data_IF_016770117157
#
_entry.id   IF_016770117157
#
_cell.length_a   1.000
_cell.length_b   1.000
_cell.length_c   1.000
_cell.angle_alpha   90.00
_cell.angle_beta   90.00
_cell.angle_gamma   90.00
#
_symmetry.space_group_name_H-M   'P 1'
#
loop_
_entity.id
_entity.type
_entity.pdbx_description
1 polymer ?
#
# COMPACT_ATOMS: atom_id res chain seq x y z
N UNK A 1 29.03 -38.90 1.21
CA UNK A 1 29.44 -37.29 1.57
C UNK A 1 29.30 -36.85 0.57
N UNK A 2 29.77 -37.00 -0.35
CA UNK A 2 30.37 -36.21 -1.90
C UNK A 2 28.73 -35.96 -2.64
N UNK A 3 28.04 -37.32 -3.04
CA UNK A 3 27.01 -37.30 -3.47
C UNK A 3 25.22 -36.62 -2.56
N UNK A 4 25.54 -36.32 -1.19
CA UNK A 4 24.42 -35.83 -0.54
C UNK A 4 24.24 -34.07 -0.53
N UNK A 5 25.96 -33.22 -0.59
CA UNK A 5 26.36 -32.20 -0.90
C UNK A 5 25.70 -31.90 -2.34
N UNK A 6 26.02 -32.96 -3.68
CA UNK A 6 25.52 -32.30 -4.95
C UNK A 6 24.53 -32.17 -5.06
N UNK A 7 23.79 -33.20 -4.40
CA UNK A 7 22.22 -32.69 -4.54
C UNK A 7 21.23 -32.13 -3.54
N UNK A 8 22.05 -31.47 -2.49
CA UNK A 8 21.57 -30.13 -1.28
C UNK A 8 21.63 -29.02 -2.14
N UNK A 9 23.30 -28.86 -3.41
CA UNK A 9 23.40 -27.98 -3.68
C UNK A 9 22.30 -27.72 -4.83
N UNK A 10 22.50 -28.49 -5.84
CA UNK A 10 21.63 -28.66 -6.74
C UNK A 10 19.62 -28.34 -6.44
N UNK A 11 19.43 -28.42 -5.22
CA UNK A 11 17.96 -28.33 -4.66
C UNK A 11 17.91 -26.41 -4.52
N UNK A 12 18.97 -26.18 -3.50
CA UNK A 12 19.00 -24.93 -3.62
C UNK A 12 19.38 -23.94 -4.86
N UNK A 13 20.10 -24.29 -6.00
CA UNK A 13 20.27 -23.53 -7.05
C UNK A 13 18.88 -23.54 -7.85
N UNK A 14 17.78 -24.75 -8.00
CA UNK A 14 16.47 -25.25 -8.21
C UNK A 14 15.60 -24.19 -7.49
N UNK A 15 16.05 -24.24 -6.47
CA UNK A 15 15.11 -23.27 -5.28
C UNK A 15 15.18 -21.85 -5.49
N UNK A 16 16.13 -20.97 -5.80
CA UNK A 16 16.62 -19.89 -6.44
C UNK A 16 16.63 -19.33 -8.06
N UNK A 17 16.50 -20.61 -8.89
CA UNK A 17 16.11 -20.60 -9.92
C UNK A 17 14.76 -20.06 -9.68
N UNK A 18 14.08 -21.31 -9.47
CA UNK A 18 12.33 -21.03 -8.85
C UNK A 18 11.78 -20.06 -8.45
N UNK A 19 12.35 -19.30 -7.43
CA UNK A 19 11.74 -18.17 -6.81
C UNK A 19 12.68 -16.53 -7.95
N UNK A 20 13.13 -16.78 -8.45
CA UNK A 20 13.92 -15.55 -9.65
C UNK A 20 12.64 -16.07 -10.76
N UNK A 21 12.41 -17.18 -11.37
CA UNK A 21 11.10 -17.57 -11.92
C UNK A 21 9.88 -16.74 -11.90
N UNK A 22 9.60 -17.12 -10.15
CA UNK A 22 8.35 -16.18 -9.68
C UNK A 22 8.21 -14.95 -9.80
N UNK A 23 9.85 -14.80 -10.23
CA UNK A 23 9.94 -13.08 -10.48
C UNK A 23 9.77 -12.32 -8.77
N UNK A 24 9.88 -12.70 -7.74
CA UNK A 24 10.18 -11.93 -7.13
C UNK A 24 11.35 -10.69 -6.65
N UNK A 25 12.48 -11.22 -7.90
CA UNK A 25 13.45 -10.28 -7.94
C UNK A 25 13.49 -9.61 -9.14
N UNK A 26 12.43 -9.32 -10.04
CA UNK A 26 12.21 -8.67 -11.56
C UNK A 26 11.69 -6.96 -10.99
N UNK A 27 12.51 -6.21 -11.47
CA UNK A 27 12.14 -5.05 -11.47
C UNK A 27 11.36 -4.84 -12.95
N UNK A 28 10.28 -4.66 -12.72
CA UNK A 28 9.48 -4.30 -13.85
C UNK A 28 8.93 -2.99 -13.36
N UNK A 29 9.63 -2.20 -14.52
CA UNK A 29 8.75 -1.04 -14.79
C UNK A 29 6.77 -0.84 -15.09
N UNK A 30 6.77 0.00 -13.81
CA UNK A 30 5.40 -0.27 -14.07
C UNK A 30 5.22 0.87 -14.46
N UNK A 31 4.14 0.43 -15.84
CA UNK A 31 3.46 1.80 -16.85
C UNK A 31 2.69 2.28 -15.27
N UNK A 32 3.02 4.00 -15.48
CA UNK A 32 2.29 4.28 -14.58
C UNK A 32 0.40 4.83 -15.44
N UNK A 33 -0.58 4.09 -15.07
CA UNK A 33 -1.21 4.41 -15.35
C UNK A 33 -2.28 5.39 -14.67
N UNK A 34 -2.15 6.07 -15.62
CA UNK A 34 -2.68 7.99 -14.62
C UNK A 34 -4.21 7.85 -14.51
N UNK A 35 -4.93 7.58 -13.09
CA UNK A 35 -6.29 6.87 -12.77
C UNK A 35 -6.53 8.79 -12.24
N UNK A 36 -5.70 9.66 -12.76
CA UNK A 36 -5.75 10.73 -11.81
C UNK A 36 -6.87 11.50 -12.67
N UNK A 37 -8.02 11.65 -12.09
CA UNK A 37 -9.25 12.45 -11.81
C UNK A 37 -8.99 13.82 -11.85
N UNK A 38 -8.06 13.97 -11.14
CA UNK A 38 -7.68 15.65 -10.89
C UNK A 38 -6.43 16.24 -11.52
N UNK A 39 -6.68 17.39 -11.41
CA UNK A 39 -4.92 18.11 -12.21
C UNK A 39 -4.29 18.20 -11.26
N UNK A 40 -2.84 18.51 -11.14
CA UNK A 40 -2.05 18.88 -10.12
C UNK A 40 -1.24 17.51 -9.41
N UNK A 41 -0.66 17.75 -8.34
CA UNK A 41 0.52 17.17 -7.66
C UNK A 41 -0.46 16.71 -6.40
N UNK A 42 -1.80 16.94 -5.68
CA UNK A 42 -2.54 17.19 -4.56
C UNK A 42 -2.09 18.16 -3.45
N UNK A 43 -0.96 18.58 -3.90
CA UNK A 43 -0.43 19.98 -2.33
C UNK A 43 -1.75 20.57 -2.21
N UNK A 44 -2.44 21.19 -2.84
CA UNK A 44 -3.40 21.74 -2.47
C UNK A 44 -4.75 21.16 -2.17
N UNK A 45 -4.87 19.90 -2.32
CA UNK A 45 -6.12 19.30 -2.23
C UNK A 45 -6.45 19.90 -0.25
N UNK A 46 -8.18 19.76 -0.27
CA UNK A 46 -8.40 19.70 1.43
C UNK A 46 -8.68 18.19 1.33
N UNK A 47 -7.74 17.84 2.36
CA UNK A 47 -8.39 16.20 2.77
C UNK A 47 -9.04 16.15 3.78
N UNK A 48 -9.58 17.36 4.38
CA UNK A 48 -10.96 17.06 5.07
C UNK A 48 -12.33 17.45 4.15
N UNK A 49 -12.19 17.36 3.39
CA UNK A 49 -13.20 17.64 1.75
C UNK A 49 -13.38 16.03 1.19
N UNK A 50 -14.25 15.21 2.31
CA UNK A 50 -14.16 13.70 1.60
C UNK A 50 -15.21 13.65 0.35
N UNK A 51 -15.13 13.08 -0.85
CA UNK A 51 -16.38 12.79 -1.31
C UNK A 51 -17.57 12.18 -0.61
N UNK A 52 -18.62 12.41 -1.10
CA UNK A 52 -19.77 11.47 -0.05
C UNK A 52 -20.09 10.53 -1.25
N UNK A 53 -20.42 9.08 -0.65
CA UNK A 53 -20.91 8.35 -1.13
C UNK A 53 -22.14 7.50 -1.37
N UNK A 54 -22.40 8.30 -1.70
CA UNK A 54 -24.14 7.99 -1.95
C UNK A 54 -24.33 6.83 -3.65
N UNK A 55 -23.56 7.00 -4.32
CA UNK A 55 -23.27 6.00 -5.44
C UNK A 55 -24.08 6.55 -6.54
N UNK A 56 -23.86 8.11 -6.00
CA UNK A 56 -23.84 8.83 -8.05
C UNK A 56 -23.20 8.84 -8.81
N UNK A 57 -21.39 9.07 -8.60
CA UNK A 57 -20.51 8.76 -9.12
C UNK A 57 -20.28 7.58 -9.83
N UNK A 58 -18.51 7.51 -9.93
CA UNK A 58 -18.48 6.23 -10.62
C UNK A 58 -18.21 5.03 -9.64
N UNK A 59 -18.15 3.36 -9.99
CA UNK A 59 -18.07 2.06 -8.85
C UNK A 59 -16.41 2.14 -8.71
N UNK A 60 -16.05 1.57 -7.69
CA UNK A 60 -14.88 1.25 -7.52
C UNK A 60 -14.21 0.55 -8.55
N UNK A 61 -14.84 -0.56 -8.81
CA UNK A 61 -14.37 -1.75 -10.06
C UNK A 61 -14.16 -0.62 -11.31
N UNK A 62 -14.55 0.40 -11.68
CA UNK A 62 -14.89 1.30 -12.75
C UNK A 62 -13.48 2.33 -12.75
N UNK A 63 -12.84 1.90 -12.19
CA UNK A 63 -11.68 3.17 -11.73
C UNK A 63 -9.96 2.38 -12.28
N UNK A 64 -9.16 2.42 -13.25
CA UNK A 64 -8.17 1.80 -12.88
C UNK A 64 -7.55 1.98 -11.79
N UNK A 65 -6.39 0.28 -11.75
CA UNK A 65 -5.76 0.16 -10.54
C UNK A 65 -4.53 1.24 -10.48
N UNK A 66 -4.45 1.46 -9.39
CA UNK A 66 -3.00 2.69 -8.76
C UNK A 66 -2.28 1.69 -8.56
N UNK A 67 -0.58 2.48 -9.39
CA UNK A 67 0.51 1.68 -9.71
C UNK A 67 1.52 2.80 -8.69
N UNK A 68 2.56 2.03 -8.18
CA UNK A 68 3.53 2.80 -7.58
C UNK A 68 4.12 3.20 -8.98
N UNK A 69 4.80 4.03 -8.81
CA UNK A 69 5.98 4.63 -10.34
C UNK A 69 7.06 3.82 -9.93
N UNK A 70 7.69 3.19 -10.67
CA UNK A 70 8.96 2.55 -10.57
C UNK A 70 9.44 2.35 -9.24
N UNK A 71 10.48 2.74 -8.24
CA UNK A 71 10.61 2.01 -7.41
C UNK A 71 9.85 2.99 -5.87
N UNK A 72 9.30 3.70 -6.30
CA UNK A 72 8.50 4.88 -5.94
C UNK A 72 7.89 6.18 -6.48
N UNK A 73 7.13 7.06 -5.66
CA UNK A 73 6.68 8.07 -6.57
C UNK A 73 7.69 9.07 -5.64
N UNK A 74 7.41 10.06 -6.85
CA UNK A 74 8.77 11.21 -6.26
C UNK A 74 8.04 12.42 -5.76
N UNK A 75 6.55 12.91 -5.91
CA UNK A 75 5.60 13.65 -5.75
C UNK A 75 4.05 12.61 -5.36
N UNK A 76 3.58 13.35 -4.11
CA UNK A 76 2.84 12.91 -3.18
C UNK A 76 1.55 12.93 -4.49
N UNK A 77 0.71 11.20 -5.34
CA UNK A 77 0.70 11.44 -5.94
C UNK A 77 -1.66 12.42 -5.70
N UNK A 78 -1.88 12.30 -6.15
CA UNK A 78 -3.40 12.80 -6.34
C UNK A 78 -4.22 11.69 -5.79
N UNK A 79 -4.99 11.63 -5.12
CA UNK A 79 -6.64 11.08 -5.24
C UNK A 79 -6.80 10.21 -6.51
N UNK A 80 -6.74 8.57 -5.93
CA UNK A 80 -6.65 7.49 -7.08
C UNK A 80 -8.26 7.22 -7.12
N UNK A 81 -9.12 7.35 -6.04
CA UNK A 81 -10.36 6.96 -5.59
C UNK A 81 -11.42 8.20 -5.83
N UNK A 82 -10.72 9.49 -6.05
CA UNK A 82 -11.92 11.21 -6.13
C UNK A 82 -12.84 11.18 -6.61
N UNK A 83 -12.82 10.31 -7.85
CA UNK A 83 -14.32 10.05 -8.58
C UNK A 83 -15.47 9.29 -8.18
N UNK A 84 -14.87 8.24 -7.09
CA UNK A 84 -15.38 6.99 -6.49
C UNK A 84 -16.44 7.54 -5.22
N UNK A 85 -17.54 7.28 -5.83
CA UNK A 85 -18.72 7.52 -4.84
C UNK A 85 -19.66 6.24 -4.57
N UNK A 86 -19.37 5.20 -4.28
CA UNK A 86 -19.78 3.87 -4.01
C UNK A 86 -20.11 3.63 -2.28
N UNK A 87 -20.74 3.33 -2.31
CA UNK A 87 -21.15 3.51 -0.49
C UNK A 87 -19.95 2.32 0.15
N UNK A 88 -19.61 1.91 1.13
CA UNK A 88 -18.72 1.28 1.87
C UNK A 88 -19.28 0.05 2.53
N UNK A 89 -19.10 -1.21 2.45
CA UNK A 89 -19.76 -2.21 2.77
C UNK A 89 -20.13 -2.15 4.51
N UNK A 90 -21.51 -2.61 4.69
CA UNK A 90 -21.33 -2.57 6.18
C UNK A 90 -20.25 -3.07 7.47
N UNK A 91 -19.50 -3.84 6.83
CA UNK A 91 -18.20 -4.17 7.78
C UNK A 91 -17.35 -3.50 7.55
N UNK A 92 -17.34 -2.51 6.39
CA UNK A 92 -16.11 -1.51 6.85
C UNK A 92 -16.34 0.03 7.64
N UNK A 93 -15.41 0.51 8.21
CA UNK A 93 -15.64 1.73 8.78
C UNK A 93 -15.01 2.61 7.87
N UNK A 94 -15.35 4.27 7.76
CA UNK A 94 -14.88 5.24 7.20
C UNK A 94 -13.69 5.58 7.74
N UNK A 95 -12.48 5.19 7.36
CA UNK A 95 -11.01 5.62 7.74
C UNK A 95 -10.32 6.30 6.59
N UNK A 96 -11.51 7.32 5.71
CA UNK A 96 -10.90 8.20 4.73
C UNK A 96 -9.52 9.32 5.12
N UNK A 97 -8.73 9.41 4.69
CA UNK A 97 -8.66 10.99 4.62
C UNK A 97 -7.01 11.19 4.69
N UNK A 98 -6.41 12.04 5.14
CA UNK A 98 -5.15 12.27 5.41
C UNK A 98 -4.79 12.12 6.70
N UNK A 99 -3.60 11.51 6.99
CA UNK A 99 -3.14 11.07 8.41
C UNK A 99 -1.89 11.28 9.00
N UNK A 100 -1.49 12.03 10.05
CA UNK A 100 0.17 11.80 10.11
C UNK A 100 0.02 11.00 11.87
N UNK A 101 1.38 10.23 12.13
CA UNK A 101 1.58 9.63 12.70
C UNK A 101 1.90 10.65 14.17
N UNK A 102 1.20 10.78 15.63
CA UNK A 102 1.88 11.67 16.37
C UNK A 102 2.57 10.66 17.42
N UNK A 103 1.98 9.58 17.78
CA UNK A 103 2.92 8.51 18.77
C UNK A 103 2.88 7.34 18.15
N UNK A 104 3.84 6.14 19.06
CA UNK A 104 4.26 5.39 18.65
C UNK A 104 5.22 5.41 17.87
N UNK A 105 5.66 3.99 16.74
CA UNK A 105 6.62 3.35 16.07
C UNK A 105 6.87 4.79 15.40
N UNK A 106 5.98 4.98 14.54
CA UNK A 106 5.61 5.65 13.32
C UNK A 106 5.72 7.59 13.33
N UNK A 107 6.23 8.49 14.47
CA UNK A 107 5.91 9.60 14.08
C UNK A 107 6.39 10.35 13.35
N UNK A 108 5.41 11.28 12.61
CA UNK A 108 5.42 11.88 11.31
C UNK A 108 5.47 11.30 9.84
N UNK A 109 4.92 10.15 10.05
CA UNK A 109 4.46 9.46 9.08
C UNK A 109 3.41 9.75 8.46
N UNK A 110 3.52 10.11 7.49
CA UNK A 110 2.10 10.51 6.67
C UNK A 110 1.60 9.67 5.14
N UNK A 111 0.21 9.68 6.25
CA UNK A 111 -0.26 8.51 4.99
C UNK A 111 -2.39 8.67 4.66
N UNK A 112 -2.11 9.06 2.74
CA UNK A 112 -3.53 9.15 2.28
C UNK A 112 -4.53 7.65 2.41
N UNK A 113 -5.62 7.70 3.10
CA UNK A 113 -6.62 6.22 3.06
C UNK A 113 -7.20 7.09 2.20
N UNK A 114 -7.98 6.00 1.37
CA UNK A 114 -9.27 6.08 0.12
C UNK A 114 -9.94 4.66 0.55
N UNK A 115 -11.12 5.37 0.33
CA UNK A 115 -11.83 4.11 0.19
C UNK A 115 -13.38 4.09 -0.38
N UNK A 116 -13.62 3.53 -1.21
CA UNK A 116 -14.90 3.28 -2.20
C UNK A 116 -15.30 1.70 -2.39
N UNK A 117 -16.96 1.37 -1.90
CA UNK A 117 -17.24 0.02 -2.28
C UNK A 117 -16.07 -0.55 -1.12
N UNK A 118 -15.65 -1.46 -1.65
CA UNK A 118 -14.61 -2.73 -0.99
C UNK A 118 -13.10 -2.13 -1.11
N UNK A 119 -13.21 -1.52 -2.47
CA UNK A 119 -11.98 -0.85 -2.28
C UNK A 119 -11.11 0.02 -1.62
N UNK A 120 -9.94 -0.22 -1.15
CA UNK A 120 -8.80 0.66 -0.47
C UNK A 120 -7.79 0.94 -1.41
N UNK A 121 -7.33 2.18 -0.72
CA UNK A 121 -6.03 2.85 -1.46
C UNK A 121 -5.25 3.45 -0.32
N UNK A 122 -4.07 2.76 -0.04
CA UNK A 122 -3.39 3.36 0.91
C UNK A 122 -1.63 4.09 0.03
N UNK A 123 -1.96 4.99 0.57
CA UNK A 123 -0.43 6.12 -0.57
C UNK A 123 0.18 6.61 0.77
N UNK A 124 1.28 6.10 0.77
CA UNK A 124 2.72 6.29 1.90
C UNK A 124 3.83 6.05 1.93
N UNK A 125 4.87 6.93 1.84
CA UNK A 125 6.45 6.16 2.31
C UNK A 125 6.49 6.33 0.41
N UNK A 126 6.91 7.14 -0.09
CA UNK A 126 6.80 6.31 -1.63
C UNK A 126 5.73 5.37 -2.20
N UNK A 127 5.43 5.15 -1.99
CA UNK A 127 4.51 3.46 -2.64
C UNK A 127 2.95 4.12 -2.09
N UNK A 128 1.75 3.21 -3.23
CA UNK A 128 0.63 3.09 -3.63
C UNK A 128 0.27 1.57 -3.37
N UNK A 129 -0.20 1.65 -2.15
CA UNK A 129 -1.24 0.09 -2.17
C UNK A 129 -2.48 0.22 -2.53
N UNK A 130 -2.94 -0.79 -3.51
CA UNK A 130 -4.37 -0.77 -3.71
C UNK A 130 -4.98 -2.05 -4.17
N UNK A 131 -5.89 -2.27 -2.83
CA UNK A 131 -6.47 -3.40 -2.54
C UNK A 131 -7.73 -3.42 -3.39
N UNK A 132 -8.13 -3.86 -4.94
CA UNK A 132 -8.87 -4.39 -5.14
C UNK A 132 -10.55 -4.55 -4.93
N UNK A 133 -11.31 -4.65 -5.44
CA UNK A 133 -12.71 -4.89 -4.91
C UNK A 133 -13.29 -6.45 -4.24
N UNK A 134 -12.03 -7.42 -5.01
CA UNK A 134 -12.14 -8.29 -4.45
C UNK A 134 -11.53 -9.30 -3.82
N UNK A 135 -11.35 -8.42 -2.55
CA UNK A 135 -10.45 -9.18 -1.79
C UNK A 135 -10.87 -10.02 -0.27
N UNK A 136 -11.28 -11.20 -1.40
CA UNK A 136 -11.66 -12.01 -0.21
C UNK A 136 -11.13 -13.00 0.86
N UNK A 137 -9.80 -12.68 0.88
CA UNK A 137 -8.68 -13.17 1.80
C UNK A 137 -8.34 -14.68 1.43
N UNK A 138 -6.97 -14.96 1.23
CA UNK A 138 -6.32 -16.45 0.66
C UNK A 138 -5.19 -16.04 -0.38
N UNK A 139 -5.47 -16.74 -1.26
CA UNK A 139 -4.69 -16.55 -2.17
C UNK A 139 -4.37 -15.35 -3.50
N UNK A 140 -5.69 -15.30 -3.82
CA UNK A 140 -6.36 -14.29 -4.10
C UNK A 140 -5.96 -13.02 -3.55
N UNK A 141 -4.78 -12.61 -3.83
CA UNK A 141 -4.30 -11.05 -3.02
C UNK A 141 -4.92 -10.05 -3.92
N UNK A 142 -5.77 -9.18 -3.32
CA UNK A 142 -5.31 -7.43 -3.42
C UNK A 142 -4.30 -6.96 -3.49
N UNK A 143 -3.93 -7.20 -4.89
CA UNK A 143 -2.60 -7.03 -4.77
C UNK A 143 -2.13 -5.49 -5.07
N UNK A 144 -1.20 -5.59 -3.28
CA UNK A 144 -0.53 -3.95 -3.44
C UNK A 144 0.87 -4.11 -4.43
N UNK A 145 0.88 -3.28 -5.50
CA UNK A 145 1.89 -3.24 -6.29
C UNK A 145 3.07 -2.11 -5.49
N UNK A 146 3.59 -2.53 -4.31
CA UNK A 146 4.40 -1.70 -3.70
C UNK A 146 5.79 -2.35 -4.15
N UNK A 147 6.68 -1.20 -4.05
CA UNK A 147 8.32 -1.45 -4.60
C UNK A 147 9.35 -1.16 -3.21
N UNK A 148 10.12 -1.85 -3.02
CA UNK A 148 11.17 -1.73 -2.22
C UNK A 148 12.38 -1.80 -3.22
N UNK A 149 12.73 -0.59 -2.84
CA UNK A 149 14.39 -0.31 -3.46
C UNK A 149 15.31 -1.09 -2.89
N UNK A 150 16.48 -1.85 -3.43
CA UNK A 150 17.81 -2.78 -3.03
C UNK A 150 18.89 -2.76 -3.64
N UNK A 151 19.85 -2.49 -3.44
CA UNK A 151 20.97 -2.88 -4.20
C UNK A 151 21.52 -4.08 -4.07
N UNK A 152 21.45 -4.65 -5.57
CA UNK A 152 22.42 -5.58 -5.79
C UNK A 152 23.42 -5.88 -6.88
N UNK A 153 24.89 -6.40 -6.43
CA UNK A 153 25.58 -6.29 -7.62
C UNK A 153 26.29 -4.45 -8.20
N UNK A 154 25.81 -3.56 -7.02
CA UNK A 154 25.95 -1.87 -7.63
C UNK A 154 24.85 -1.42 -8.56
N UNK A 155 23.68 -2.00 -8.65
CA UNK A 155 22.67 -1.94 -9.64
C UNK A 155 21.55 -2.07 -8.26
N UNK A 156 20.18 -0.69 -8.64
CA UNK A 156 19.46 -0.71 -8.46
C UNK A 156 18.54 -1.42 -8.57
N UNK A 157 17.49 -2.52 -7.71
CA UNK A 157 16.55 -2.87 -8.24
C UNK A 157 15.10 -2.87 -7.28
N UNK A 158 13.85 -2.32 -7.63
CA UNK A 158 12.98 -2.90 -7.14
C UNK A 158 12.27 -4.06 -7.10
N UNK A 159 11.72 -4.18 -5.81
CA UNK A 159 10.67 -5.89 -4.93
C UNK A 159 9.08 -5.49 -5.32
N UNK A 160 8.19 -5.72 -6.04
CA UNK A 160 7.23 -5.67 -5.88
C UNK A 160 6.42 -6.82 -4.38
N UNK A 161 6.22 -6.06 -3.73
CA UNK A 161 5.31 -6.76 -2.50
C UNK A 161 4.04 -7.29 -2.48
N UNK A 162 3.37 -7.98 -2.12
CA UNK A 162 1.68 -8.02 -2.11
C UNK A 162 1.55 -8.46 -0.40
N UNK A 163 0.21 -7.98 -0.23
CA UNK A 163 -0.28 -8.26 0.96
C UNK A 163 -2.01 -8.30 0.51
N UNK A 164 -2.54 -8.53 1.60
CA UNK A 164 -3.86 -8.84 1.04
C UNK A 164 -4.63 -7.70 2.61
N UNK A 165 -5.94 -7.70 2.46
CA UNK A 165 -6.54 -6.84 3.38
C UNK A 165 -8.04 -7.43 3.29
N UNK A 166 -8.46 -7.39 4.97
CA UNK A 166 -9.94 -7.67 5.03
C UNK A 166 -10.69 -7.16 6.25
N UNK A 167 -11.71 -6.42 6.08
CA UNK A 167 -12.75 -6.18 7.16
C UNK A 167 -13.41 -6.93 8.02
N UNK A 168 -13.21 -7.05 9.53
CA UNK A 168 -13.66 -7.64 10.17
C UNK A 168 -13.71 -6.64 11.41
N UNK A 169 -15.02 -6.58 11.51
CA UNK A 169 -15.38 -6.15 12.79
C UNK A 169 -15.38 -4.77 12.91
N UNK A 170 -15.49 -3.51 11.85
CA UNK A 170 -14.86 -2.14 11.41
C UNK A 170 -13.41 -2.26 11.70
N UNK A 171 -12.73 -3.56 11.64
CA UNK A 171 -10.65 -3.19 11.80
C UNK A 171 -10.87 -3.90 10.16
N UNK A 172 -9.60 -3.01 9.77
CA UNK A 172 -9.18 -3.43 8.62
C UNK A 172 -8.00 -4.38 8.99
N UNK A 173 -7.77 -5.31 8.38
CA UNK A 173 -6.98 -6.43 8.65
C UNK A 173 -5.78 -6.91 7.72
N UNK A 174 -4.57 -6.33 7.48
CA UNK A 174 -3.86 -6.54 6.63
C UNK A 174 -3.02 -7.92 6.80
N UNK A 175 -3.07 -8.71 6.07
CA UNK A 175 -2.06 -9.81 5.85
C UNK A 175 -0.95 -9.74 4.82
N UNK A 176 0.29 -10.61 5.57
CA UNK A 176 1.88 -10.51 4.49
C UNK A 176 1.28 -11.54 3.62
N UNK A 177 1.87 -11.34 1.99
CA UNK A 177 1.92 -12.12 0.52
C UNK A 177 0.23 -12.49 0.81
N UNK A 178 -0.79 -12.00 1.18
CA UNK A 178 -2.12 -12.49 0.68
C UNK A 178 -2.66 -13.23 1.32
N UNK A 179 -1.30 -14.61 2.42
CA UNK A 179 -2.01 -15.91 3.00
C UNK A 179 -0.99 -15.83 4.23
N UNK A 180 0.02 -14.89 4.57
CA UNK A 180 0.47 -15.05 5.78
C UNK A 180 -0.08 -14.23 7.10
N UNK A 181 0.76 -14.16 7.74
CA UNK A 181 -0.09 -13.64 9.18
C UNK A 181 -0.27 -11.87 9.56
N UNK A 182 -1.40 -12.16 9.94
CA UNK A 182 -1.92 -10.63 9.78
C UNK A 182 -0.72 -9.69 10.42
N UNK A 183 -0.21 -8.96 9.91
CA UNK A 183 0.93 -8.08 10.26
C UNK A 183 0.30 -6.37 10.68
N UNK A 184 -0.63 -6.47 10.43
CA UNK A 184 -1.33 -4.67 10.99
C UNK A 184 -2.72 -4.69 10.90
N UNK A 185 -3.35 -3.73 11.58
CA UNK A 185 -4.44 -3.67 11.82
C UNK A 185 -4.91 -2.37 11.89
N UNK A 186 -5.73 -2.02 11.30
CA UNK A 186 -6.48 -0.38 11.15
C UNK A 186 -7.94 -0.10 11.73
N UNK A 187 -7.79 0.47 12.56
CA UNK A 187 -8.87 1.43 13.10
C UNK A 187 -9.58 2.59 13.37
N UNK A 188 -10.43 2.66 13.78
CA UNK A 188 -10.90 4.23 14.42
C UNK A 188 -10.49 3.98 15.52
N UNK A 189 -10.19 5.25 16.26
CA UNK A 189 -10.45 5.59 17.86
C UNK A 189 -10.96 6.46 18.31
N UNK A 190 -12.40 7.39 18.36
CA UNK A 190 -12.97 8.46 18.13
C UNK A 190 -12.14 9.14 16.90
N UNK A 191 -11.47 10.11 16.98
CA UNK A 191 -11.04 10.80 15.61
C UNK A 191 -9.84 10.60 15.18
N UNK A 192 -9.12 9.45 16.15
CA UNK A 192 -7.94 9.11 15.83
C UNK A 192 -8.06 7.55 14.95
N UNK A 193 -6.92 7.79 14.11
CA UNK A 193 -6.51 6.30 13.07
C UNK A 193 -5.47 5.55 13.67
N UNK A 194 -5.86 4.07 14.06
CA UNK A 194 -4.91 3.52 14.51
C UNK A 194 -3.83 2.44 14.04
N UNK A 195 -2.97 2.49 14.30
CA UNK A 195 -2.47 1.56 13.67
C UNK A 195 -1.83 0.05 14.57
N UNK A 196 -1.89 -0.99 14.78
CA UNK A 196 -1.46 -1.94 15.51
C UNK A 196 -1.40 -3.03 15.06
N UNK A 197 0.38 -3.63 15.11
CA UNK A 197 1.11 -4.41 14.72
C UNK A 197 0.57 -5.67 15.51
N UNK A 198 1.43 -6.75 14.66
CA UNK A 198 1.35 -8.19 15.34
C UNK A 198 2.13 -8.54 16.54
N UNK A 199 3.63 -7.32 16.83
CA UNK A 199 3.76 -7.57 18.37
C UNK A 199 3.00 -6.65 19.39
N UNK A 200 2.11 -5.96 18.87
CA UNK A 200 1.30 -5.18 19.73
C UNK A 200 1.39 -4.25 19.93
N UNK A 201 2.54 -2.98 18.79
CA UNK A 201 3.00 -2.15 19.46
C UNK A 201 1.48 -1.29 18.53
N UNK A 202 1.68 0.10 18.86
CA UNK A 202 0.42 0.93 18.42
C UNK A 202 1.11 2.14 17.45
N UNK A 203 0.65 2.90 16.59
CA UNK A 203 1.02 4.38 16.39
C UNK A 203 -0.40 4.86 15.98
N UNK A 204 -0.61 6.09 16.79
CA UNK A 204 -1.92 7.06 16.72
C UNK A 204 -1.74 8.12 15.94
N UNK A 205 -2.54 8.29 14.89
CA UNK A 205 -2.61 8.76 13.95
C UNK A 205 -3.42 9.94 13.70
N UNK A 206 -3.32 11.49 13.76
CA UNK A 206 -4.41 12.68 13.76
C UNK A 206 -4.52 12.69 12.18
N UNK A 207 -5.69 13.33 12.23
CA UNK A 207 -5.82 13.42 10.72
C UNK A 207 -5.49 14.94 10.29
N UNK A 208 -5.26 15.18 8.91
CA UNK A 208 -4.71 16.19 8.29
C UNK A 208 -5.58 16.95 7.38
N UNK A 209 -5.56 17.87 7.29
CA UNK A 209 -6.38 18.68 6.34
C UNK A 209 -5.74 18.98 4.54
N UNK A 210 -4.22 19.33 4.94
CA UNK A 210 -3.48 19.43 3.77
C UNK A 210 -2.50 18.92 4.07
N UNK A 211 -2.04 18.55 2.48
CA UNK A 211 -0.31 17.87 2.63
C UNK A 211 0.63 18.53 3.53
N UNK A 212 1.19 18.14 4.44
CA UNK A 212 2.63 19.13 5.31
C UNK A 212 3.61 19.28 3.78
N UNK A 213 4.39 20.36 4.34
CA UNK A 213 5.70 20.90 3.60
C UNK A 213 6.56 19.81 3.17
N UNK A 214 6.57 19.16 4.00
CA UNK A 214 8.27 18.39 4.16
C UNK A 214 7.34 17.01 2.83
N UNK A 215 6.17 16.59 2.82
CA UNK A 215 5.78 15.92 2.10
C UNK A 215 5.40 16.64 0.53
N UNK A 216 5.34 17.61 0.37
CA UNK A 216 5.35 18.03 -1.06
C UNK A 216 6.65 18.37 -2.25
N UNK A 217 7.58 18.30 -0.95
CA UNK A 217 8.94 18.02 -1.57
C UNK A 217 9.07 17.21 -2.66
N UNK A 218 9.51 16.85 -3.41
CA UNK A 218 9.92 15.34 -4.13
C UNK A 218 11.30 14.56 -3.16
N UNK A 219 10.81 13.59 -3.27
CA UNK A 219 11.12 12.39 -2.04
C UNK A 219 12.42 11.50 -2.99
N UNK A 220 13.74 11.21 -2.41
CA UNK A 220 14.32 9.81 -3.17
C UNK A 220 13.24 8.48 -2.66
N UNK A 221 13.46 7.81 -4.14
CA UNK A 221 12.47 6.57 -4.95
C UNK A 221 12.58 5.96 -3.82
N UNK A 222 11.60 5.20 -3.23
CA UNK A 222 11.50 4.00 -2.44
C UNK A 222 11.86 4.08 -1.11
N UNK A 223 11.81 2.52 -0.52
CA UNK A 223 12.33 2.24 0.89
C UNK A 223 13.93 1.46 0.46
N UNK A 224 14.69 2.09 0.72
CA UNK A 224 16.12 1.28 0.43
C UNK A 224 16.02 0.44 1.39
N UNK A 225 16.24 -1.19 0.91
CA UNK A 225 16.56 -1.73 1.87
C UNK A 225 17.78 -1.87 1.72
N UNK A 226 19.34 -1.52 2.44
CA UNK A 226 21.03 -2.24 2.37
C UNK A 226 20.38 -3.64 3.04
N UNK A 227 20.78 -4.05 1.76
CA UNK A 227 21.13 -5.98 1.98
C UNK A 227 22.79 -5.59 2.50
N UNK A 228 23.09 -6.24 3.44
CA UNK A 228 24.64 -6.32 3.92
C UNK A 228 25.21 -7.33 3.02
#
# INVERSE_FOLDING_TARGET
MKTIMIRGLALILALALWLIWLGWFSARPQLTTDPATLAGDGSTLNYCELPVLDGSGKRAADIPKGNTPGCGYDHFPLPILAACTEPLPPEADDIRGLWRGVSGGNVGHVERVEQCGSRVVVTAAGLIHDYGPNSTGGLNTNDTEGSVLFTLGGKEHCMRTSASMIWEDKILNFYAFGWGPKVVRRYRDGDELIWEYADGSVTRMERLCTLPEENKVPKPRGRRLELF
#
